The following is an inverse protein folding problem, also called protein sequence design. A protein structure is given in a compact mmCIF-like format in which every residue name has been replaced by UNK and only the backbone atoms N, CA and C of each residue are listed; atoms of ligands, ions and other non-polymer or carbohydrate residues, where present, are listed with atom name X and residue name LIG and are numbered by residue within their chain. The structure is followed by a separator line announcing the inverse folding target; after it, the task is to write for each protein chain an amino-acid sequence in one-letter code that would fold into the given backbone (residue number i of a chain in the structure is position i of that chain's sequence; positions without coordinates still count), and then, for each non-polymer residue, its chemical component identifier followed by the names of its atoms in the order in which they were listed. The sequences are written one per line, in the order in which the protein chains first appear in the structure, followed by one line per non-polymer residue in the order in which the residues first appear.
data_IF_517172586670
#
_entry.id   IF_517172586670
#
_cell.length_a   1.000
_cell.length_b   1.000
_cell.length_c   1.000
_cell.angle_alpha   90.00
_cell.angle_beta   90.00
_cell.angle_gamma   90.00
#
_symmetry.space_group_name_H-M   'P 1'
#
loop_
_entity.id
_entity.type
_entity.pdbx_description
1 polymer ?
#
# COMPACT_ATOMS: atom_id res chain seq x y z
N UNK A 1 -1.27 77.97 -8.82
CA UNK A 1 -0.45 76.89 -9.90
C UNK A 1 -0.38 75.55 -8.86
N UNK A 2 -1.52 74.89 -8.76
CA UNK A 2 -1.50 73.62 -7.81
C UNK A 2 -1.29 72.21 -8.78
N UNK A 3 0.08 71.60 -8.30
CA UNK A 3 0.49 70.50 -9.32
C UNK A 3 -0.14 69.52 -8.76
N UNK A 4 -1.17 68.44 -8.93
CA UNK A 4 -1.49 67.18 -8.72
C UNK A 4 -0.73 66.27 -9.01
N UNK A 5 0.24 65.52 -8.22
CA UNK A 5 0.91 64.03 -8.86
C UNK A 5 0.43 63.44 -8.09
N UNK A 6 -0.55 62.30 -9.67
CA UNK A 6 -0.40 60.94 -9.54
C UNK A 6 0.41 60.30 -9.24
N UNK A 7 0.25 59.45 -8.28
CA UNK A 7 0.95 58.09 -7.69
C UNK A 7 0.39 56.78 -8.56
N UNK A 8 0.89 56.14 -9.20
CA UNK A 8 0.69 55.18 -10.01
C UNK A 8 1.26 54.02 -9.29
N UNK A 9 0.15 52.99 -8.14
CA UNK A 9 0.79 51.84 -7.39
C UNK A 9 0.81 50.76 -8.65
N UNK A 10 1.94 50.66 -8.81
CA UNK A 10 2.02 49.16 -10.00
C UNK A 10 1.74 48.11 -8.59
N UNK A 11 0.63 47.23 -8.70
CA UNK A 11 0.25 45.92 -7.90
C UNK A 11 1.11 44.99 -8.81
N UNK A 12 2.04 43.96 -8.47
CA UNK A 12 2.89 42.99 -8.63
C UNK A 12 2.17 41.83 -8.39
N UNK A 13 1.04 41.43 -8.80
CA UNK A 13 0.52 40.03 -9.39
C UNK A 13 1.46 39.06 -9.49
N UNK A 14 2.28 38.51 -8.00
CA UNK A 14 2.72 37.34 -7.94
C UNK A 14 1.74 35.87 -8.43
N UNK A 15 1.97 35.99 -9.58
CA UNK A 15 1.56 34.72 -10.50
C UNK A 15 2.58 33.27 -9.70
N UNK A 16 1.61 32.81 -8.43
CA UNK A 16 1.90 31.42 -7.61
C UNK A 16 2.18 30.27 -8.83
N UNK A 17 2.92 30.03 -9.86
CA UNK A 17 3.22 28.80 -10.27
C UNK A 17 3.18 28.02 -9.58
N UNK A 18 2.08 26.84 -9.32
CA UNK A 18 2.01 25.89 -9.31
C UNK A 18 2.96 24.82 -9.45
N UNK A 19 3.98 24.27 -9.07
CA UNK A 19 4.44 23.23 -9.68
C UNK A 19 4.02 21.87 -9.86
N UNK A 20 4.21 21.32 -11.21
CA UNK A 20 3.67 20.10 -12.17
C UNK A 20 3.76 19.00 -11.20
N UNK A 21 2.41 18.59 -10.70
CA UNK A 21 3.03 16.75 -9.97
C UNK A 21 3.72 16.24 -10.54
N UNK A 22 5.29 15.70 -9.26
CA UNK A 22 6.54 14.73 -10.28
C UNK A 22 5.62 13.67 -10.75
N UNK A 23 4.77 12.82 -10.22
CA UNK A 23 4.18 11.73 -10.63
C UNK A 23 2.41 11.85 -10.20
N UNK A 24 1.56 10.72 -10.77
CA UNK A 24 0.31 10.55 -10.39
C UNK A 24 0.14 9.28 -10.31
N UNK A 25 -0.87 9.11 -9.15
CA UNK A 25 -1.02 8.19 -8.45
C UNK A 25 -2.83 7.64 -8.61
N UNK A 26 -3.03 6.63 -9.11
CA UNK A 26 -4.15 6.14 -9.03
C UNK A 26 -4.94 5.07 -8.05
N UNK A 27 -5.13 4.95 -7.10
CA UNK A 27 -5.94 4.05 -5.82
C UNK A 27 -7.09 3.12 -6.57
N UNK A 28 -7.38 1.93 -6.65
CA UNK A 28 -8.51 1.20 -6.81
C UNK A 28 -8.87 0.45 -5.86
N UNK A 29 -10.80 1.24 -5.50
CA UNK A 29 -10.86 0.09 -4.17
C UNK A 29 -12.29 -0.76 -4.55
N UNK A 30 -12.85 -1.17 -3.77
CA UNK A 30 -14.29 -1.76 -3.70
C UNK A 30 -15.18 -1.11 -3.01
N UNK A 31 -14.78 -1.10 -1.36
CA UNK A 31 -15.31 -0.23 -0.43
C UNK A 31 -16.77 -1.37 -0.01
N UNK A 32 -16.55 -2.56 -0.18
CA UNK A 32 -17.66 -3.75 0.09
C UNK A 32 -17.27 -4.49 1.42
N UNK A 33 -18.35 -5.12 1.55
CA UNK A 33 -17.83 -6.74 2.96
C UNK A 33 -17.43 -6.07 3.65
N UNK A 34 -16.37 -6.44 3.97
CA UNK A 34 -15.80 -6.24 5.22
C UNK A 34 -15.76 -4.94 5.85
N UNK A 35 -15.91 -4.69 7.05
CA UNK A 35 -16.09 -3.33 7.87
C UNK A 35 -14.63 -2.69 7.95
N UNK A 36 -13.50 -3.87 8.52
CA UNK A 36 -12.41 -3.32 8.60
C UNK A 36 -11.88 -3.12 7.14
N UNK A 37 -11.82 -3.50 6.13
CA UNK A 37 -11.12 -3.18 4.98
C UNK A 37 -11.96 -1.37 4.72
N UNK A 38 -13.39 -1.44 5.01
CA UNK A 38 -13.93 -0.30 4.55
C UNK A 38 -13.38 0.96 5.54
N UNK A 39 -13.42 0.68 6.73
CA UNK A 39 -12.56 1.47 7.70
C UNK A 39 -11.09 1.77 7.12
N UNK A 40 -10.24 1.19 6.55
CA UNK A 40 -8.81 1.43 5.96
C UNK A 40 -9.50 2.28 4.69
N UNK A 41 -10.26 2.12 3.95
CA UNK A 41 -10.25 2.67 3.31
C UNK A 41 -10.62 3.85 2.91
N UNK A 42 -11.36 4.61 4.24
CA UNK A 42 -12.12 5.79 4.50
C UNK A 42 -11.05 6.57 5.13
N UNK A 43 -9.84 5.56 5.57
CA UNK A 43 -8.85 6.75 6.49
C UNK A 43 -7.95 6.69 5.27
N UNK A 44 -7.39 5.99 4.23
CA UNK A 44 -6.88 6.21 2.91
C UNK A 44 -7.18 7.13 2.42
N UNK A 45 -8.74 7.63 2.08
CA UNK A 45 -9.10 8.53 1.13
C UNK A 45 -9.35 9.61 1.67
N UNK A 46 -8.86 9.99 3.02
CA UNK A 46 -8.50 10.92 3.59
C UNK A 46 -6.97 11.63 4.04
N UNK A 47 -5.99 10.55 3.89
CA UNK A 47 -4.54 10.83 4.52
C UNK A 47 -3.81 10.90 2.81
N UNK A 48 -4.59 9.74 2.04
CA UNK A 48 -3.13 9.90 0.60
C UNK A 48 -3.37 10.87 0.09
N UNK A 49 -5.07 11.95 -0.01
CA UNK A 49 -4.64 13.39 -0.54
C UNK A 49 -3.76 14.34 0.15
N UNK A 50 -3.65 14.32 1.48
CA UNK A 50 -2.87 14.98 2.65
C UNK A 50 -1.47 14.73 2.05
N UNK A 51 -0.71 13.50 2.03
CA UNK A 51 0.28 13.05 1.33
C UNK A 51 1.11 13.83 0.08
N UNK A 52 -0.03 13.35 -0.75
CA UNK A 52 -0.17 13.84 -1.85
C UNK A 52 0.15 15.64 -2.14
N UNK A 53 -0.35 15.94 -1.47
CA UNK A 53 -0.11 17.92 -1.04
C UNK A 53 1.08 18.25 -1.09
N UNK A 54 1.65 17.69 0.19
CA UNK A 54 2.44 17.62 0.91
C UNK A 54 4.18 17.41 0.06
N UNK A 55 4.11 16.13 -0.68
CA UNK A 55 5.10 15.50 -1.58
C UNK A 55 4.90 15.76 -3.18
N UNK A 56 4.34 16.57 -3.36
CA UNK A 56 3.96 17.15 -4.69
C UNK A 56 4.11 15.94 -6.04
N UNK A 57 2.58 14.87 -5.43
CA UNK A 57 2.29 14.33 -6.65
C UNK A 57 0.54 13.97 -6.38
N UNK A 58 0.42 13.82 -7.62
CA UNK A 58 -0.84 13.44 -7.91
C UNK A 58 -1.84 12.53 -7.07
N UNK A 59 -2.78 12.39 -6.58
CA UNK A 59 -3.60 11.39 -6.09
C UNK A 59 -5.12 11.12 -6.22
N UNK A 60 -5.41 9.98 -7.02
CA UNK A 60 -7.22 9.98 -7.62
C UNK A 60 -7.49 8.95 -6.85
N UNK A 61 -8.79 8.63 -7.15
CA UNK A 61 -9.08 7.17 -6.42
C UNK A 61 -10.22 6.62 -7.68
N UNK A 62 -10.42 5.48 -7.72
CA UNK A 62 -12.05 4.97 -8.49
C UNK A 62 -12.46 3.82 -7.73
N UNK A 63 -13.72 3.44 -7.69
CA UNK A 63 -14.27 2.23 -7.06
C UNK A 63 -14.83 1.12 -8.39
N UNK A 64 -14.67 2.07 -9.92
CA UNK A 64 -14.60 1.62 -10.70
C UNK A 64 -14.13 0.89 -11.16
N UNK A 65 -14.00 -0.85 -11.61
CA UNK A 65 -12.67 -1.40 -12.05
C UNK A 65 -12.72 -1.63 -13.50
N UNK A 66 -13.87 -0.97 -14.01
CA UNK A 66 -13.86 -1.71 -15.75
C UNK A 66 -12.26 0.08 -15.84
N UNK A 67 -12.16 1.11 -15.33
CA UNK A 67 -10.95 1.82 -15.63
C UNK A 67 -9.88 0.91 -15.01
N UNK A 68 -9.69 0.08 -14.95
CA UNK A 68 -8.81 -0.59 -14.90
C UNK A 68 -8.04 -1.67 -16.26
N UNK A 69 -7.98 -0.57 -17.09
CA UNK A 69 -7.27 -0.99 -18.80
C UNK A 69 -6.22 -0.08 -18.97
N UNK A 70 -5.97 -0.30 -20.15
CA UNK A 70 -4.68 0.17 -20.85
C UNK A 70 -4.42 1.53 -21.15
N UNK A 71 -5.49 2.09 -21.71
CA UNK A 71 -6.10 3.78 -22.26
C UNK A 71 -6.09 4.13 -20.74
N UNK A 72 -6.73 4.19 -19.81
CA UNK A 72 -6.62 4.34 -17.97
C UNK A 72 -5.35 4.80 -17.23
N UNK A 73 -4.74 3.65 -17.42
CA UNK A 73 -3.56 3.48 -16.91
C UNK A 73 -2.41 4.36 -17.47
N UNK A 74 -2.60 4.52 -18.42
CA UNK A 74 -1.31 5.15 -19.20
C UNK A 74 -1.69 6.76 -18.67
N UNK A 75 -2.62 6.91 -18.45
CA UNK A 75 -2.22 8.54 -17.40
C UNK A 75 -1.64 8.72 -16.08
N UNK A 76 -1.58 7.43 -15.19
CA UNK A 76 -0.78 7.42 -14.28
C UNK A 76 0.31 6.36 -13.87
N UNK A 77 1.19 7.11 -13.05
CA UNK A 77 2.68 6.43 -12.83
C UNK A 77 3.05 5.42 -11.83
N UNK A 78 1.80 5.35 -11.08
CA UNK A 78 1.84 4.08 -9.75
C UNK A 78 0.25 3.82 -9.59
N UNK A 79 -0.37 2.70 -9.81
CA UNK A 79 -1.48 2.21 -9.30
C UNK A 79 -1.45 1.25 -7.64
N UNK A 80 -2.36 1.27 -7.38
CA UNK A 80 -2.87 1.46 -5.67
C UNK A 80 -3.55 0.79 -5.72
N UNK A 81 -3.76 -0.73 -4.88
CA UNK A 81 -4.66 -1.56 -4.62
C UNK A 81 -4.88 -1.66 -3.42
N UNK A 82 -6.06 -0.31 -2.33
CA UNK A 82 -6.65 -0.18 -1.23
C UNK A 82 -6.97 -1.97 -0.15
N UNK A 83 -8.28 -2.35 -1.01
CA UNK A 83 -8.89 -3.05 -0.36
C UNK A 83 -8.92 -4.20 -0.73
N UNK A 84 -9.07 -4.78 -2.18
CA UNK A 84 -9.32 -5.61 -3.43
C UNK A 84 -7.92 -5.41 -4.56
N UNK A 85 -8.57 -7.01 -5.06
CA UNK A 85 -7.89 -6.70 -6.53
C UNK A 85 -8.44 -7.49 -7.90
N UNK A 86 -8.43 -7.21 -8.83
CA UNK A 86 -9.24 -7.37 -9.83
C UNK A 86 -9.76 -8.87 -9.83
N UNK A 87 -11.11 -9.04 -10.60
CA UNK A 87 -11.64 -10.66 -10.44
C UNK A 87 -11.98 -10.87 -11.97
N UNK A 88 -12.09 -9.49 -12.74
CA UNK A 88 -12.36 -9.82 -14.39
C UNK A 88 -11.26 -10.27 -15.21
N UNK A 89 -11.24 -11.06 -15.94
CA UNK A 89 -9.78 -11.38 -16.39
C UNK A 89 -9.17 -10.64 -17.46
N UNK A 90 -10.06 -9.97 -18.05
CA UNK A 90 -9.59 -8.28 -18.83
C UNK A 90 -8.83 -7.78 -18.28
N UNK A 91 -9.39 -7.29 -16.90
CA UNK A 91 -8.79 -6.06 -16.21
C UNK A 91 -7.22 -6.58 -15.43
N UNK A 92 -7.35 -8.46 -15.31
CA UNK A 92 -6.32 -9.19 -14.86
C UNK A 92 -4.92 -8.90 -15.90
N UNK A 93 -5.49 -8.88 -17.01
CA UNK A 93 -4.65 -9.13 -17.65
C UNK A 93 -4.11 -7.51 -18.34
N UNK A 94 -5.06 -6.48 -18.19
CA UNK A 94 -4.54 -5.11 -18.71
C UNK A 94 -3.43 -5.06 -17.59
N UNK A 95 -3.54 -4.99 -16.09
CA UNK A 95 -3.28 -5.25 -15.19
C UNK A 95 -1.55 -5.54 -15.10
N UNK A 96 -1.53 -6.84 -15.62
CA UNK A 96 0.00 -7.71 -16.04
C UNK A 96 0.61 -6.77 -16.72
N UNK A 97 -0.24 -6.55 -17.58
CA UNK A 97 0.44 -6.14 -19.08
C UNK A 97 1.38 -4.85 -18.54
N UNK A 98 0.36 -3.60 -17.90
CA UNK A 98 1.25 -2.22 -17.22
C UNK A 98 2.28 -2.68 -16.57
N UNK A 99 2.32 -3.53 -15.86
CA UNK A 99 3.71 -4.42 -14.97
C UNK A 99 4.46 -4.68 -15.98
N UNK A 100 4.28 -5.19 -16.42
CA UNK A 100 5.31 -6.40 -17.35
C UNK A 100 6.11 -5.07 -18.37
N UNK A 101 5.31 -4.01 -18.54
CA UNK A 101 5.87 -2.73 -19.64
C UNK A 101 6.41 -1.57 -18.36
N UNK A 102 6.98 -2.03 -16.94
CA UNK A 102 7.41 -0.91 -15.92
C UNK A 102 6.52 0.12 -15.33
N UNK A 103 5.27 -0.75 -15.38
CA UNK A 103 4.41 0.01 -14.34
C UNK A 103 4.63 0.41 -12.86
N UNK A 104 3.88 1.17 -11.77
CA UNK A 104 4.70 0.79 -10.51
C UNK A 104 3.27 0.40 -9.82
N UNK A 105 3.18 -0.36 -8.85
CA UNK A 105 2.40 -0.70 -7.88
C UNK A 105 2.56 -1.04 -6.49
N UNK A 106 1.38 -0.38 -5.85
CA UNK A 106 1.00 -0.79 -4.64
C UNK A 106 0.36 -1.36 -4.07
N UNK A 107 0.34 -2.29 -2.87
CA UNK A 107 -0.71 -3.43 -2.43
C UNK A 107 -0.55 -3.14 -1.18
N UNK A 108 -2.18 -3.34 -0.40
CA UNK A 108 -2.49 -3.55 1.03
C UNK A 108 -3.01 -4.91 1.14
N UNK A 109 -2.86 -5.41 2.13
CA UNK A 109 -3.72 -6.55 3.14
C UNK A 109 -4.35 -7.14 1.74
N UNK A 110 -5.64 -7.30 2.26
CA UNK A 110 -6.72 -7.72 1.32
C UNK A 110 -6.11 -7.96 -0.36
N UNK A 111 -5.66 -6.92 -0.96
CA UNK A 111 -5.07 -7.13 -1.91
C UNK A 111 -4.58 -8.10 -2.83
N UNK A 112 -3.78 -8.81 -1.69
CA UNK A 112 -2.72 -9.94 -1.92
C UNK A 112 -3.63 -11.21 -1.44
N UNK A 113 -4.83 -11.10 -0.90
CA UNK A 113 -5.34 -12.45 -0.36
C UNK A 113 -6.02 -13.23 -1.79
N UNK A 114 -5.69 -15.05 -1.79
CA UNK A 114 -5.93 -15.83 -2.18
C UNK A 114 -6.05 -17.05 -1.53
N UNK A 115 -7.12 -18.01 -1.54
CA UNK A 115 -7.00 -19.15 -0.70
C UNK A 115 -6.86 -20.61 -2.25
N UNK A 116 -6.62 -21.61 -1.65
CA UNK A 116 -6.59 -22.69 -1.79
C UNK A 116 -6.96 -23.85 -1.62
N UNK A 117 -8.29 -24.51 -2.03
CA UNK A 117 -8.66 -24.13 -3.14
C UNK A 117 -9.57 -23.14 -2.99
N UNK A 118 -9.41 -21.73 -4.01
CA UNK A 118 -10.52 -20.91 -4.26
C UNK A 118 -12.14 -20.85 -4.07
N UNK A 119 -12.70 -20.38 -3.13
CA UNK A 119 -13.80 -20.54 -3.56
C UNK A 119 -13.90 -18.79 -5.15
N UNK A 120 -13.13 -18.23 -4.61
CA UNK A 120 -13.43 -17.02 -5.50
C UNK A 120 -12.74 -17.30 -6.94
N UNK A 121 -13.30 -17.20 -8.13
CA UNK A 121 -13.33 -17.53 -9.35
C UNK A 121 -11.52 -16.60 -9.39
N UNK A 122 -10.96 -16.25 -8.50
CA UNK A 122 -9.88 -15.15 -8.27
C UNK A 122 -8.47 -15.60 -7.80
N UNK A 123 -8.30 -17.05 -8.02
CA UNK A 123 -6.76 -17.47 -8.29
C UNK A 123 -5.94 -16.83 -9.19
N UNK A 124 -5.30 -16.09 -9.43
CA UNK A 124 -4.60 -15.56 -10.18
C UNK A 124 -3.24 -15.40 -9.91
N UNK A 125 -2.63 -17.20 -10.83
CA UNK A 125 -1.24 -17.47 -10.43
C UNK A 125 -0.29 -16.96 -10.49
N UNK A 126 -0.55 -15.70 -12.03
CA UNK A 126 0.55 -14.76 -12.13
C UNK A 126 0.93 -14.29 -10.98
N UNK A 127 -0.41 -13.51 -10.48
CA UNK A 127 -0.33 -12.19 -9.07
C UNK A 127 -0.02 -13.00 -8.23
N UNK A 128 0.01 -13.81 -7.75
CA UNK A 128 -0.09 -14.73 -6.29
C UNK A 128 1.29 -15.52 -6.32
N UNK A 129 1.85 -16.17 -7.49
CA UNK A 129 2.79 -16.57 -6.85
C UNK A 129 4.23 -16.40 -7.83
N UNK A 130 3.99 -15.39 -8.98
CA UNK A 130 5.21 -14.82 -9.70
C UNK A 130 5.30 -13.04 -9.29
N UNK A 131 4.16 -12.56 -9.35
CA UNK A 131 4.38 -10.88 -9.13
C UNK A 131 4.70 -10.84 -7.42
N UNK A 132 3.81 -11.26 -6.57
CA UNK A 132 3.63 -11.56 -4.84
C UNK A 132 4.68 -12.34 -4.26
N UNK A 133 4.84 -13.50 -5.19
CA UNK A 133 5.71 -14.68 -4.74
C UNK A 133 4.82 -15.40 -3.49
N UNK A 134 4.20 -14.69 -2.83
CA UNK A 134 3.89 -15.24 -1.53
C UNK A 134 2.68 -16.67 -1.61
N UNK A 135 1.69 -16.82 -2.69
CA UNK A 135 1.53 -17.83 -2.96
C UNK A 135 -0.37 -17.57 -1.88
N UNK A 136 -0.61 -19.05 -1.64
CA UNK A 136 -1.89 -18.59 -0.93
C UNK A 136 -2.05 -18.01 0.48
N UNK A 137 -3.08 -17.49 0.84
CA UNK A 137 -3.30 -17.53 2.80
C UNK A 137 -3.57 -18.72 3.14
N UNK A 138 -2.77 -18.74 4.59
CA UNK A 138 -2.92 -19.76 5.10
C UNK A 138 -3.75 -19.35 6.70
N UNK A 139 -3.69 -18.95 7.17
CA UNK A 139 -3.86 -18.14 8.29
C UNK A 139 -3.79 -16.36 8.64
N UNK A 140 -4.59 -16.32 9.63
CA UNK A 140 -4.31 -15.12 9.63
C UNK A 140 -4.52 -14.62 11.50
N UNK A 141 -3.87 -13.50 12.79
CA UNK A 141 -4.40 -13.51 13.50
C UNK A 141 -5.45 -13.41 14.12
N UNK A 142 -6.81 -12.91 13.17
CA UNK A 142 -7.97 -12.54 13.69
C UNK A 142 -8.29 -11.08 13.96
N UNK A 143 -7.95 -11.02 15.23
CA UNK A 143 -7.90 -9.28 15.48
C UNK A 143 -7.17 -8.97 15.26
N UNK A 144 -7.19 -7.41 15.18
CA UNK A 144 -5.92 -7.00 14.98
C UNK A 144 -5.19 -6.83 15.94
N UNK A 145 -3.77 -6.61 16.01
CA UNK A 145 -2.93 -6.79 16.78
C UNK A 145 -1.76 -5.65 16.66
N UNK A 146 -0.82 -5.45 17.38
CA UNK A 146 0.42 -4.43 17.08
C UNK A 146 1.31 -5.83 17.50
N UNK A 147 2.45 -5.06 16.21
CA UNK A 147 3.51 -6.25 16.31
C UNK A 147 4.81 -5.18 16.85
N UNK A 148 6.10 -5.66 17.03
CA UNK A 148 7.01 -5.21 16.58
C UNK A 148 7.70 -5.15 15.25
N UNK A 149 7.70 -5.01 14.20
CA UNK A 149 8.62 -5.02 13.13
C UNK A 149 9.99 -4.68 13.36
N UNK A 150 10.86 -5.82 12.47
CA UNK A 150 12.27 -5.51 11.82
C UNK A 150 12.23 -4.87 10.58
N UNK A 151 13.46 -4.10 10.17
CA UNK A 151 13.45 -3.43 9.11
C UNK A 151 14.67 -5.12 8.83
N UNK A 152 14.27 -5.33 7.54
CA UNK A 152 15.63 -6.81 7.25
C UNK A 152 16.22 -5.77 6.04
N UNK A 153 16.09 -4.94 5.04
CA UNK A 153 16.63 -4.25 3.93
C UNK A 153 16.63 -2.80 4.66
N UNK A 154 17.68 -2.27 5.43
CA UNK A 154 17.76 -0.65 5.64
C UNK A 154 18.29 0.06 4.85
N UNK A 155 19.09 -0.35 3.42
CA UNK A 155 19.13 0.18 2.50
C UNK A 155 18.42 0.88 1.32
N UNK A 156 17.14 -0.31 1.12
CA UNK A 156 15.98 -0.25 0.64
C UNK A 156 15.54 1.26 0.57
N UNK A 157 14.94 2.11 -0.44
CA UNK A 157 14.59 3.53 -0.07
C UNK A 157 13.79 3.94 1.17
N UNK A 158 12.88 2.74 0.25
CA UNK A 158 11.39 2.69 1.65
C UNK A 158 11.83 2.35 2.81
N UNK A 159 12.66 2.13 3.22
CA UNK A 159 13.06 1.95 4.55
C UNK A 159 14.29 2.37 4.88
N UNK A 160 14.84 2.74 4.79
CA UNK A 160 16.51 3.37 5.06
C UNK A 160 16.11 4.92 6.18
N UNK A 161 15.05 5.58 5.99
CA UNK A 161 14.95 6.28 7.38
C UNK A 161 14.00 5.64 8.65
N UNK A 162 13.95 4.33 8.55
CA UNK A 162 13.32 3.70 9.62
C UNK A 162 14.32 3.16 10.46
N UNK A 163 14.05 3.18 12.20
CA UNK A 163 14.88 2.43 13.01
C UNK A 163 14.47 0.91 12.48
N UNK A 164 15.68 0.73 13.18
CA UNK A 164 15.48 -1.04 13.59
C UNK A 164 14.56 -2.13 13.83
N UNK A 165 13.95 -1.61 14.54
CA UNK A 165 12.72 -1.90 15.20
C UNK A 165 11.77 -1.30 15.07
N UNK A 166 10.59 -1.51 15.08
CA UNK A 166 9.39 -0.41 15.65
C UNK A 166 7.91 -0.88 15.53
N UNK A 167 6.95 -0.41 16.92
CA UNK A 167 6.30 -1.35 16.53
C UNK A 167 4.88 -0.65 15.62
N UNK A 168 4.13 -1.79 15.09
CA UNK A 168 3.23 -0.75 13.75
C UNK A 168 2.14 -0.55 14.82
N UNK A 169 1.29 0.04 14.00
CA UNK A 169 -0.70 0.43 14.06
C UNK A 169 -0.55 -1.57 14.21
N UNK A 170 -2.09 -1.54 15.39
CA UNK A 170 -2.49 -2.96 15.10
C UNK A 170 -3.08 -3.21 13.51
N UNK A 171 -2.99 -4.46 13.42
CA UNK A 171 -3.55 -4.84 11.72
C UNK A 171 -3.60 -6.26 12.07
N UNK A 172 -4.77 -7.31 11.27
CA UNK A 172 -4.99 -8.06 11.08
C UNK A 172 -3.48 -8.73 10.29
N UNK A 173 -2.74 -9.91 10.85
CA UNK A 173 -1.63 -10.48 9.85
C UNK A 173 -1.84 -11.49 9.61
N UNK A 174 -1.66 -11.56 8.13
CA UNK A 174 -1.66 -12.29 7.00
C UNK A 174 -0.05 -13.51 7.08
N UNK A 175 -0.34 -14.65 7.38
CA UNK A 175 0.49 -15.89 7.18
C UNK A 175 0.17 -16.27 5.50
N UNK A 176 1.21 -16.68 4.59
CA UNK A 176 1.35 -16.93 3.62
C UNK A 176 1.51 -18.72 3.16
N UNK A 177 1.55 -18.82 2.31
CA UNK A 177 2.16 -20.38 1.77
C UNK A 177 3.48 -20.59 1.41
N UNK A 178 4.20 -19.84 0.65
CA UNK A 178 5.33 -19.56 0.37
C UNK A 178 6.12 -19.43 1.29
N UNK A 179 7.67 -19.56 1.23
CA UNK A 179 8.89 -19.29 2.31
C UNK A 179 8.95 -18.16 1.48
N UNK A 180 8.68 -17.20 1.24
CA UNK A 180 9.96 -15.96 0.90
C UNK A 180 10.86 -16.04 0.34
N UNK A 181 11.52 -15.89 1.76
CA UNK A 181 13.28 -16.23 1.59
C UNK A 181 13.89 -17.13 0.38
N UNK A 182 12.78 -18.52 0.01
CA UNK A 182 13.69 -19.30 -0.96
C UNK A 182 13.24 -18.58 -1.82
N UNK A 183 12.63 -17.25 -2.52
CA UNK A 183 11.91 -17.12 -3.38
C UNK A 183 13.12 -15.90 -3.85
N UNK A 184 13.56 -16.33 -4.94
CA UNK A 184 15.23 -15.05 -5.18
C UNK A 184 14.77 -13.82 -5.66
N UNK A 185 13.59 -13.60 -6.34
CA UNK A 185 12.86 -12.39 -7.01
C UNK A 185 12.20 -11.38 -6.08
N UNK A 186 12.17 -12.09 -4.65
CA UNK A 186 11.97 -11.18 -3.65
C UNK A 186 12.94 -10.63 -2.93
N UNK A 187 12.60 -9.32 -2.40
CA UNK A 187 13.74 -8.48 -1.46
C UNK A 187 12.64 -8.34 -0.34
N UNK A 188 12.74 -9.06 0.80
CA UNK A 188 11.64 -8.74 2.25
C UNK A 188 12.46 -7.47 2.93
N UNK A 189 11.63 -6.62 2.88
CA UNK A 189 11.49 -5.19 3.83
C UNK A 189 11.53 -4.69 5.31
N UNK A 190 10.59 -5.38 5.77
CA UNK A 190 10.12 -6.11 6.93
C UNK A 190 9.34 -7.25 7.16
N UNK A 191 9.75 -7.40 8.52
CA UNK A 191 9.35 -8.75 9.51
C UNK A 191 8.33 -8.87 10.43
N UNK A 192 7.73 -9.57 11.36
CA UNK A 192 7.56 -9.36 11.90
C UNK A 192 8.26 -10.05 13.24
N UNK A 193 9.03 -9.13 14.51
CA UNK A 193 10.48 -9.85 15.32
C UNK A 193 9.65 -10.41 16.37
N UNK A 194 10.86 -11.49 16.40
CA UNK A 194 10.30 -12.90 17.32
C UNK A 194 10.05 -12.00 18.69
N UNK A 195 10.09 -11.03 18.91
CA UNK A 195 10.05 -10.84 20.60
C UNK A 195 8.79 -10.25 20.65
N UNK A 196 7.93 -9.96 19.63
CA UNK A 196 6.46 -10.01 19.41
C UNK A 196 5.48 -10.58 18.68
N UNK A 197 5.61 -11.83 18.49
CA UNK A 197 5.34 -12.69 17.93
C UNK A 197 3.62 -12.74 18.07
N UNK A 198 2.21 -12.36 17.48
CA UNK A 198 1.20 -12.00 17.78
C UNK A 198 0.56 -13.26 18.32
N UNK A 199 -0.37 -13.51 19.35
CA UNK A 199 -1.19 -14.57 19.66
C UNK A 199 -2.24 -14.30 18.93
N UNK A 200 -2.92 -15.74 18.58
CA UNK A 200 -4.05 -15.27 17.98
C UNK A 200 -4.94 -15.60 19.37
N UNK A 201 -6.48 -14.86 18.59
CA UNK A 201 -7.07 -14.16 19.36
C UNK A 201 -8.69 -14.73 18.31
N UNK A 202 -9.90 -14.41 19.54
CA UNK A 202 -10.97 -14.93 19.21
C UNK A 202 -11.28 -16.28 18.87
N UNK A 203 -12.11 -16.74 17.86
CA UNK A 203 -11.71 -18.08 17.34
C UNK A 203 -11.25 -18.75 16.81
N UNK A 204 -9.99 -18.29 16.63
CA UNK A 204 -8.48 -18.69 16.20
C UNK A 204 -7.61 -18.91 17.31
N UNK A 205 -7.49 -18.91 19.22
CA UNK A 205 -6.89 -19.11 20.13
C UNK A 205 -5.67 -20.14 19.71
N UNK A 206 -5.39 -21.43 18.92
CA UNK A 206 -4.49 -22.12 17.99
C UNK A 206 -3.40 -21.49 17.28
N UNK A 207 -3.87 -20.60 16.68
CA UNK A 207 -3.19 -19.87 15.71
C UNK A 207 -2.17 -19.02 16.36
N UNK A 208 -1.52 -19.84 17.38
CA UNK A 208 -0.16 -19.10 18.01
C UNK A 208 0.68 -18.80 16.76
N UNK A 209 1.40 -17.73 17.25
CA UNK A 209 2.82 -17.16 16.10
C UNK A 209 3.84 -16.92 17.02
N UNK A 210 4.47 -18.05 17.50
CA UNK A 210 5.68 -17.99 18.60
C UNK A 210 6.76 -18.52 17.99
N UNK A 211 7.12 -19.01 16.42
CA UNK A 211 7.83 -19.54 16.34
C UNK A 211 8.28 -19.33 14.07
N UNK A 212 8.91 -19.51 14.10
CA UNK A 212 8.87 -18.93 12.59
C UNK A 212 9.04 -17.61 11.93
N UNK A 213 9.22 -17.29 10.61
CA UNK A 213 9.82 -15.87 10.11
C UNK A 213 8.27 -15.39 9.00
N UNK A 214 7.98 -14.53 9.60
CA UNK A 214 6.80 -13.80 8.91
C UNK A 214 7.09 -12.46 8.34
N UNK A 215 6.92 -12.70 7.10
CA UNK A 215 7.34 -11.00 6.11
C UNK A 215 5.99 -10.04 6.16
N UNK A 216 6.04 -9.15 6.28
CA UNK A 216 5.21 -8.24 6.07
C UNK A 216 4.66 -7.04 4.95
N UNK A 217 6.13 -6.71 4.95
CA UNK A 217 6.57 -5.74 3.91
C UNK A 217 7.42 -6.35 2.90
N UNK A 218 7.05 -6.41 1.76
CA UNK A 218 8.22 -6.69 0.43
C UNK A 218 8.10 -5.97 -0.56
N UNK A 219 9.12 -6.43 -1.86
CA UNK A 219 9.18 -5.94 -2.99
C UNK A 219 9.93 -7.10 -3.84
N UNK A 220 9.34 -7.35 -5.39
CA UNK A 220 9.64 -7.85 -5.95
C UNK A 220 10.82 -7.29 -7.19
N UNK A 221 11.87 -7.64 -7.73
CA UNK A 221 13.40 -7.25 -7.93
C UNK A 221 12.96 -6.83 -9.49
N UNK A 222 11.51 -8.08 -10.18
CA UNK A 222 11.27 -7.88 -11.44
C UNK A 222 9.90 -7.07 -11.92
N UNK A 223 9.42 -6.60 -10.99
CA UNK A 223 8.64 -5.29 -10.78
C UNK A 223 8.56 -4.06 -9.76
N UNK A 224 8.58 -2.78 -10.27
CA UNK A 224 8.05 -1.54 -9.24
C UNK A 224 7.27 -1.97 -8.48
N UNK A 225 6.92 -2.73 -7.18
CA UNK A 225 6.41 -3.04 -6.33
C UNK A 225 6.59 -3.25 -5.35
N UNK A 226 5.21 -2.98 -4.27
CA UNK A 226 5.67 -3.31 -2.72
C UNK A 226 4.26 -3.78 -2.59
N UNK A 227 4.37 -4.70 -1.56
CA UNK A 227 2.95 -4.87 -0.78
C UNK A 227 3.59 -4.87 0.91
N UNK A 228 2.43 -4.07 1.21
CA UNK A 228 1.86 -4.55 2.63
C UNK A 228 0.85 -5.36 3.49
N UNK A 229 1.27 -6.16 3.96
CA UNK A 229 0.51 -6.84 5.06
C UNK A 229 0.14 -6.03 5.90
N UNK A 230 -0.27 -4.97 5.82
CA UNK A 230 -1.42 -3.97 6.69
C UNK A 230 -2.46 -3.18 5.58
N UNK A 231 -3.52 -3.33 6.65
CA UNK A 231 -4.50 -2.35 6.19
C UNK A 231 -5.60 -3.11 6.48
N UNK A 232 -5.58 -3.80 7.68
CA UNK A 232 -7.02 -4.57 8.15
C UNK A 232 -6.83 -4.19 9.98
N UNK A 233 -7.73 -3.07 9.81
CA UNK A 233 -7.40 -2.45 11.55
C UNK A 233 -8.56 -1.50 11.90
N UNK A 234 -9.82 -2.84 11.87
CA UNK A 234 -11.14 -1.96 13.08
C UNK A 234 -11.17 -2.63 14.26
N UNK A 235 -10.27 -1.83 15.27
CA UNK A 235 -10.18 -1.71 16.75
C UNK A 235 -11.79 -2.07 17.49
N UNK A 236 -12.93 -1.64 16.62
CA UNK A 236 -14.26 -1.85 17.44
C UNK A 236 -15.13 -2.79 16.22
N UNK A 237 -14.36 -3.63 16.18
CA UNK A 237 -14.95 -4.82 15.23
C UNK A 237 -16.16 -5.02 15.57
N UNK A 238 -16.84 -5.13 16.24
CA UNK A 238 -18.18 -5.37 17.34
C UNK A 238 -19.13 -4.26 17.09
N UNK A 239 -18.31 -3.18 17.02
CA UNK A 239 -18.98 -1.55 17.35
C UNK A 239 -19.90 -1.31 18.46
N UNK A 240 -18.87 -1.91 19.34
CA UNK A 240 -19.60 -1.83 20.97
C UNK A 240 -18.74 -0.50 21.48
N UNK A 241 -17.85 0.39 20.70
CA UNK A 241 -17.42 1.76 21.63
C UNK A 241 -18.02 2.57 20.68
N UNK A 242 -18.15 2.61 19.44
CA UNK A 242 -18.87 3.79 18.58
C UNK A 242 -19.59 2.73 17.33
N UNK A 243 -20.66 2.88 17.49
CA UNK A 243 -21.46 2.11 15.99
C UNK A 243 -21.74 3.40 15.17
N UNK A 244 -21.46 4.70 15.40
CA UNK A 244 -21.55 5.85 14.20
C UNK A 244 -20.32 5.94 13.80
N UNK A 245 -19.07 5.68 14.51
CA UNK A 245 -17.77 6.20 13.70
C UNK A 245 -17.46 4.51 12.39
N UNK A 246 -17.51 6.07 11.48
CA UNK A 246 -16.74 4.92 9.92
C UNK A 246 -15.49 5.30 9.36
N UNK A 247 -14.75 5.79 10.77
CA UNK A 247 -13.51 5.50 10.57
C UNK A 247 -12.54 4.78 11.71
N UNK A 248 -12.83 3.57 11.77
CA UNK A 248 -12.39 2.86 12.92
C UNK A 248 -10.98 2.45 12.46
N UNK A 249 -10.63 2.48 11.61
CA UNK A 249 -8.63 2.38 11.00
C UNK A 249 -7.88 3.03 11.71
N UNK A 250 -6.96 2.27 12.40
CA UNK A 250 -5.53 3.47 12.78
C UNK A 250 -4.39 2.71 11.86
N UNK A 251 -4.57 2.37 10.77
CA UNK A 251 -3.72 1.54 10.31
C UNK A 251 -2.46 2.88 9.66
N UNK A 252 -3.28 3.95 9.51
CA UNK A 252 -2.27 5.59 9.19
C UNK A 252 -2.19 6.53 10.40
N UNK A 253 -1.31 7.48 10.29
CA UNK A 253 -1.45 7.77 12.20
C UNK A 253 0.18 7.70 12.55
N UNK A 254 0.38 6.39 12.29
CA UNK A 254 1.90 6.17 13.01
C UNK A 254 2.91 6.68 12.47
N UNK A 255 3.58 7.36 13.17
CA UNK A 255 4.70 8.62 12.19
C UNK A 255 5.70 7.28 10.78
N UNK A 256 6.00 6.33 12.08
CA UNK A 256 7.17 5.25 11.42
C UNK A 256 6.91 4.57 10.37
N UNK A 257 5.49 4.02 10.56
CA UNK A 257 4.84 3.49 9.38
C UNK A 257 4.31 4.56 8.55
N UNK A 258 3.72 5.53 8.63
CA UNK A 258 3.51 6.60 7.35
C UNK A 258 4.63 7.34 7.09
N UNK A 259 5.85 7.04 7.44
CA UNK A 259 6.79 7.05 6.83
C UNK A 259 7.50 6.25 5.44
N UNK A 260 7.56 4.85 6.28
CA UNK A 260 7.55 3.97 5.17
C UNK A 260 6.70 4.13 3.89
N UNK A 261 5.66 4.03 4.22
CA UNK A 261 4.22 3.97 2.68
C UNK A 261 5.12 5.19 1.98
N UNK A 262 5.23 6.68 2.73
CA UNK A 262 5.40 7.47 1.61
C UNK A 262 6.49 7.54 1.15
N UNK A 263 7.81 7.00 1.74
CA UNK A 263 9.44 6.73 1.06
C UNK A 263 8.54 5.37 0.01
N UNK A 264 7.64 4.79 0.25
CA UNK A 264 7.78 3.90 -1.16
C UNK A 264 6.49 4.42 -1.91
N UNK A 265 6.00 5.33 -1.81
CA UNK A 265 5.17 5.87 -2.64
C UNK A 265 6.13 6.80 -3.68
N UNK A 266 7.13 7.39 -2.74
CA UNK A 266 8.41 8.27 -3.54
C UNK A 266 9.03 7.47 -4.55
N UNK A 267 9.78 6.02 -4.37
CA UNK A 267 10.15 5.07 -4.34
C UNK A 267 9.12 4.86 -5.72
N UNK A 268 8.30 4.30 -5.91
CA UNK A 268 7.73 3.65 -6.68
C UNK A 268 7.26 4.92 -8.22
N UNK A 269 7.24 6.45 -7.63
CA UNK A 269 7.01 7.14 -8.26
C UNK A 269 8.42 7.99 -9.08
N UNK A 270 9.27 7.52 -8.46
CA UNK A 270 11.11 7.78 -9.39
C UNK A 270 11.34 7.00 -10.33
N UNK A 271 10.76 7.53 -11.69
CA UNK A 271 11.33 6.14 -12.96
C UNK A 271 12.62 6.85 -12.87
N UNK A 272 13.11 7.50 -12.31
CA UNK A 272 14.89 7.39 -12.94
C UNK A 272 15.64 6.39 -12.14
N UNK A 273 15.36 6.30 -10.83
CA UNK A 273 16.07 5.36 -10.11
C UNK A 273 15.75 3.90 -10.25
N UNK A 274 14.59 3.92 -11.41
CA UNK A 274 14.44 2.31 -11.75
C UNK A 274 14.83 2.61 -13.13
N UNK A 275 15.67 3.30 -14.13
CA UNK A 275 16.04 2.92 -15.47
C UNK A 275 16.92 1.73 -15.26
N UNK A 276 18.17 2.66 -14.34
CA UNK A 276 19.32 2.26 -13.87
C UNK A 276 19.27 0.42 -13.80
N UNK A 277 18.32 0.08 -13.28
CA UNK A 277 17.99 -0.82 -12.99
C UNK A 277 18.32 -1.84 -13.72
N UNK A 278 17.29 -1.80 -15.13
CA UNK A 278 16.83 -2.66 -16.43
C UNK A 278 18.53 -1.90 -17.13
N UNK A 279 19.00 -1.57 -17.08
CA UNK A 279 20.35 -1.35 -17.71
C UNK A 279 21.15 -2.03 -17.54
N UNK A 280 21.25 -2.83 -16.02
CA UNK A 280 22.66 -3.33 -15.29
C UNK A 280 22.18 -5.13 -15.48
N UNK A 281 21.00 -4.95 -16.25
CA UNK A 281 20.85 -6.73 -16.37
C UNK A 281 20.46 -6.93 -17.88
#
# INVERSE_FOLDING_TARGET
MSRTGITVVLALALSSCARAPAFSVIAFYTGKEDAAHISFLHEAEQWFPKVAAKNNFRFDTTSNWGNLNAGFLARYDVVVFLDTRPEDPAQRAAFQAYMEHGGAWMGFHFSGFALTPSVYPANWDWYHNTFLGAGSYVSNTWRPTAAVLRVEDPAHPATRHLPHTFTSSPSEWYRWENDLRQNRDIDILLAIDSTSFPLGTGPKPQEIWHSGYYPVVWTNRNYRMIYFNFGHNDIDYEHKIDSTNRTLSYTLGNPVQDRLIIDALLWLGDKEAHSDRRASR
#
